data_IF_902876093893
#
_entry.id   IF_902876093893
#
_cell.length_a   1.000
_cell.length_b   1.000
_cell.length_c   1.000
_cell.angle_alpha   90.00
_cell.angle_beta   90.00
_cell.angle_gamma   90.00
#
_symmetry.space_group_name_H-M   'P 1'
#
loop_
_entity.id
_entity.type
_entity.pdbx_description
1 polymer ?
#
# COMPACT_ATOMS: atom_id res chain seq x y z
N UNK A 1 -18.58 2.26 -27.18
CA UNK A 1 -18.36 1.92 -28.36
C UNK A 1 -17.40 0.73 -29.25
N UNK A 2 -17.68 0.37 -30.26
CA UNK A 2 -17.24 -1.64 -30.71
C UNK A 2 -15.52 -1.33 -31.15
N UNK A 3 -14.92 -1.51 -29.64
CA UNK A 3 -13.81 -1.77 -29.92
C UNK A 3 -13.68 -2.83 -31.04
N UNK A 4 -12.39 -1.92 -32.00
CA UNK A 4 -12.24 -3.66 -33.03
C UNK A 4 -10.92 -4.35 -32.72
N UNK A 5 -10.42 -3.58 -31.97
CA UNK A 5 -8.92 -4.08 -31.57
C UNK A 5 -8.74 -5.27 -30.30
N UNK A 6 -8.29 -6.50 -30.78
CA UNK A 6 -8.52 -7.53 -29.16
C UNK A 6 -6.90 -7.07 -28.86
N UNK A 7 -7.41 -7.31 -27.20
CA UNK A 7 -6.15 -7.31 -26.28
C UNK A 7 -6.61 -7.93 -25.66
N UNK A 8 -5.42 -8.48 -25.46
CA UNK A 8 -4.80 -9.86 -23.89
C UNK A 8 -3.68 -9.68 -23.52
N UNK A 9 -3.22 -11.03 -22.87
CA UNK A 9 -2.42 -11.13 -22.32
C UNK A 9 -1.90 -12.79 -22.65
N UNK A 10 -0.65 -12.90 -23.05
CA UNK A 10 0.13 -14.25 -22.77
C UNK A 10 0.90 -14.46 -21.63
N UNK A 11 0.73 -15.66 -20.94
CA UNK A 11 1.43 -15.97 -19.74
C UNK A 11 2.18 -17.18 -19.73
N UNK A 12 3.33 -16.83 -19.51
CA UNK A 12 4.59 -17.95 -19.23
C UNK A 12 4.92 -17.98 -17.99
N UNK A 13 4.98 -19.18 -17.68
CA UNK A 13 5.26 -20.09 -16.53
C UNK A 13 6.35 -21.11 -16.20
N UNK A 14 7.27 -20.76 -14.83
CA UNK A 14 8.89 -21.87 -14.53
C UNK A 14 8.26 -23.26 -14.30
N UNK A 15 9.17 -24.05 -14.62
CA UNK A 15 9.00 -25.30 -13.87
C UNK A 15 8.60 -25.73 -12.87
N UNK A 16 7.88 -24.68 -11.97
CA UNK A 16 7.59 -25.11 -10.71
C UNK A 16 5.72 -24.09 -10.83
N UNK A 17 5.50 -23.58 -12.13
CA UNK A 17 4.18 -23.36 -12.35
C UNK A 17 4.26 -21.80 -11.42
N UNK A 18 5.26 -21.13 -11.25
CA UNK A 18 4.82 -19.85 -11.29
C UNK A 18 5.45 -18.94 -12.51
N UNK A 19 4.23 -17.77 -12.25
CA UNK A 19 4.42 -16.60 -13.53
C UNK A 19 6.08 -15.97 -13.68
N UNK A 20 6.02 -15.91 -14.75
CA UNK A 20 7.42 -15.15 -15.14
C UNK A 20 7.28 -13.98 -16.19
N UNK A 21 6.05 -14.42 -17.36
CA UNK A 21 5.67 -12.98 -17.46
C UNK A 21 4.41 -13.05 -17.75
N UNK A 22 3.53 -11.91 -17.92
CA UNK A 22 2.73 -11.90 -18.34
C UNK A 22 2.57 -10.26 -19.39
N UNK A 23 2.83 -10.69 -20.58
CA UNK A 23 3.18 -10.03 -21.85
C UNK A 23 1.67 -9.86 -22.38
N UNK A 24 1.73 -8.19 -22.47
CA UNK A 24 0.09 -7.52 -23.67
C UNK A 24 0.60 -7.36 -24.73
N UNK A 25 -0.45 -7.56 -25.30
CA UNK A 25 -0.41 -7.75 -26.81
C UNK A 25 -1.63 -7.42 -27.03
N UNK A 26 -1.58 -6.78 -28.28
CA UNK A 26 -3.08 -6.15 -29.43
C UNK A 26 -3.12 -7.04 -30.33
N UNK A 27 -4.18 -6.59 -31.28
CA UNK A 27 -4.23 -7.69 -32.66
C UNK A 27 -4.40 -9.47 -32.51
N UNK A 28 -5.04 -9.91 -33.47
CA UNK A 28 -5.78 -11.72 -33.09
C UNK A 28 -4.53 -12.82 -32.61
N UNK A 29 -3.33 -12.06 -32.81
CA UNK A 29 -2.13 -13.14 -32.26
C UNK A 29 -1.47 -12.63 -30.92
N UNK A 30 -2.24 -11.12 -30.45
CA UNK A 30 -1.49 -10.53 -29.24
C UNK A 30 -0.14 -10.89 -29.30
N UNK A 31 0.51 -10.36 -30.57
CA UNK A 31 2.13 -10.22 -30.78
C UNK A 31 2.09 -8.50 -30.95
N UNK A 32 1.45 -7.85 -30.69
CA UNK A 32 1.97 -6.11 -31.10
C UNK A 32 1.87 -5.43 -29.71
N UNK A 33 2.69 -4.45 -29.87
CA UNK A 33 2.37 -3.70 -28.78
C UNK A 33 2.64 -4.29 -27.22
N UNK A 34 3.58 -5.40 -27.16
CA UNK A 34 4.08 -6.35 -26.09
C UNK A 34 4.28 -5.43 -25.42
N UNK A 35 5.49 -4.02 -25.28
CA UNK A 35 5.96 -3.47 -24.19
C UNK A 35 5.07 -2.59 -23.19
N UNK A 36 3.59 -2.18 -23.96
CA UNK A 36 2.41 -1.44 -23.13
C UNK A 36 1.90 -1.81 -21.93
N UNK A 37 1.90 -2.69 -21.50
CA UNK A 37 1.47 -3.02 -19.89
C UNK A 37 1.86 -4.46 -19.67
N UNK A 38 2.91 -4.90 -19.86
CA UNK A 38 3.39 -5.84 -19.90
C UNK A 38 3.88 -6.41 -18.08
N UNK A 39 4.06 -7.22 -17.87
CA UNK A 39 4.32 -7.61 -16.12
C UNK A 39 5.38 -8.62 -16.12
N UNK A 40 6.98 -8.47 -15.59
CA UNK A 40 7.82 -9.88 -16.26
C UNK A 40 8.41 -9.90 -14.44
N UNK A 41 8.34 -10.93 -14.02
CA UNK A 41 8.91 -11.74 -12.84
C UNK A 41 10.20 -12.30 -13.43
N UNK A 42 11.58 -11.43 -13.44
CA UNK A 42 12.53 -12.01 -13.85
C UNK A 42 13.50 -13.09 -13.04
N UNK A 43 13.17 -13.11 -11.89
CA UNK A 43 13.73 -14.31 -10.77
C UNK A 43 12.74 -14.49 -10.06
N UNK A 44 12.86 -15.66 -9.16
CA UNK A 44 12.23 -16.25 -7.92
C UNK A 44 13.94 -16.56 -7.36
N UNK A 45 13.38 -16.55 -5.87
CA UNK A 45 14.57 -17.94 -5.26
C UNK A 45 13.86 -19.30 -5.30
N UNK A 46 14.54 -19.78 -4.03
CA UNK A 46 14.30 -21.37 -4.22
C UNK A 46 12.90 -21.48 -2.71
N UNK A 47 12.75 -20.70 -2.40
CA UNK A 47 11.58 -20.43 -1.39
C UNK A 47 10.23 -19.82 -1.92
N UNK A 48 10.58 -19.46 -3.26
CA UNK A 48 9.43 -18.77 -3.84
C UNK A 48 8.91 -17.61 -3.86
N UNK A 49 10.04 -16.77 -3.44
CA UNK A 49 10.02 -15.55 -3.34
C UNK A 49 10.27 -14.59 -4.62
N UNK A 50 9.72 -13.55 -5.19
CA UNK A 50 9.97 -12.86 -6.30
C UNK A 50 11.66 -12.53 -5.65
N UNK A 51 12.21 -12.21 -7.00
CA UNK A 51 13.69 -11.32 -6.88
C UNK A 51 13.51 -10.10 -7.43
N UNK A 52 13.10 -9.74 -8.83
CA UNK A 52 12.64 -8.93 -9.29
C UNK A 52 11.34 -9.05 -10.00
N UNK A 53 10.91 -7.57 -10.01
CA UNK A 53 9.62 -7.55 -11.20
C UNK A 53 9.57 -5.82 -11.36
N UNK A 54 9.38 -5.90 -13.27
CA UNK A 54 9.32 -5.59 -14.20
C UNK A 54 7.77 -4.96 -14.37
N UNK A 55 7.17 -3.74 -14.10
CA UNK A 55 6.07 -3.11 -15.03
C UNK A 55 5.96 -2.20 -16.17
N UNK A 56 5.19 -2.35 -16.98
CA UNK A 56 5.33 -1.65 -18.15
C UNK A 56 4.02 -0.98 -18.27
N UNK A 57 4.00 -0.12 -18.63
CA UNK A 57 2.76 1.24 -18.87
C UNK A 57 3.10 2.17 -19.89
N UNK A 58 2.20 3.43 -19.24
CA UNK A 58 1.93 4.57 -20.29
C UNK A 58 3.02 5.26 -19.56
N UNK A 59 4.02 5.81 -20.05
CA UNK A 59 5.01 6.46 -19.67
C UNK A 59 4.48 8.66 -19.96
N UNK A 60 4.13 8.48 -21.25
CA UNK A 60 3.05 9.86 -22.03
C UNK A 60 2.32 9.27 -22.40
N UNK A 61 1.38 10.71 -23.14
CA UNK A 61 0.62 10.70 -23.61
C UNK A 61 0.14 10.10 -25.13
N UNK A 62 1.72 9.23 -25.56
CA UNK A 62 1.62 8.89 -26.75
C UNK A 62 3.19 7.39 -25.90
N UNK A 63 3.85 7.43 -25.39
CA UNK A 63 4.84 6.40 -25.09
C UNK A 63 4.52 5.59 -23.89
N UNK A 64 5.00 4.24 -24.22
CA UNK A 64 5.36 3.46 -22.92
C UNK A 64 6.61 3.09 -22.99
N UNK A 65 6.72 2.45 -21.62
CA UNK A 65 8.15 2.32 -21.29
C UNK A 65 7.78 1.33 -20.11
N UNK A 66 9.06 0.99 -19.35
CA UNK A 66 9.30 0.54 -17.82
C UNK A 66 8.21 1.82 -16.79
N UNK A 67 7.77 1.00 -16.21
CA UNK A 67 6.51 2.17 -14.87
C UNK A 67 7.58 1.94 -13.40
N UNK A 68 7.53 0.80 -13.05
CA UNK A 68 7.82 0.02 -12.38
C UNK A 68 9.38 -0.73 -12.42
N UNK A 69 10.13 -0.91 -11.39
CA UNK A 69 11.65 -1.72 -11.01
C UNK A 69 11.67 -2.02 -9.53
N UNK A 70 10.63 -3.14 -9.66
CA UNK A 70 10.48 -3.86 -7.87
C UNK A 70 11.92 -4.69 -7.56
N UNK A 71 12.47 -4.20 -6.72
CA UNK A 71 13.82 -5.38 -6.42
C UNK A 71 13.49 -5.52 -4.73
N UNK A 72 13.88 -6.98 -4.30
CA UNK A 72 13.18 -8.14 -3.32
C UNK A 72 14.46 -8.43 -2.33
N UNK A 73 14.40 -8.24 -1.26
CA UNK A 73 15.43 -9.38 -0.25
C UNK A 73 15.41 -10.95 -0.79
N UNK A 74 16.29 -11.72 -0.43
CA UNK A 74 16.19 -12.79 -0.01
C UNK A 74 15.37 -13.45 0.72
N UNK A 75 14.54 -12.46 1.55
CA UNK A 75 13.80 -13.40 2.61
C UNK A 75 12.22 -12.24 2.16
N UNK A 76 12.31 -12.06 0.78
CA UNK A 76 11.31 -11.65 -0.13
C UNK A 76 10.98 -10.25 -0.14
N UNK A 77 11.17 -9.00 0.88
CA UNK A 77 11.48 -7.80 1.45
C UNK A 77 11.08 -6.88 0.01
N UNK A 78 10.41 -6.51 -0.16
CA UNK A 78 10.70 -5.01 -1.16
C UNK A 78 11.79 -4.30 -0.90
N UNK A 79 12.62 -4.18 -1.33
CA UNK A 79 13.79 -3.04 -1.16
C UNK A 79 14.09 -2.17 -2.21
N UNK A 80 13.40 -1.95 -3.36
CA UNK A 80 13.27 -0.81 -4.40
C UNK A 80 12.05 -0.58 -5.33
N UNK A 81 12.12 0.63 -5.81
CA UNK A 81 10.75 1.09 -6.23
C UNK A 81 10.24 2.15 -7.00
N UNK A 82 10.99 1.93 -8.11
CA UNK A 82 11.17 2.97 -9.19
C UNK A 82 10.30 3.77 -9.28
N UNK A 83 8.69 3.57 -9.25
CA UNK A 83 7.37 4.12 -9.33
C UNK A 83 7.30 5.56 -8.24
N UNK A 84 7.72 4.90 -7.16
CA UNK A 84 7.68 5.51 -5.85
C UNK A 84 9.54 6.50 -5.55
N UNK A 85 9.96 6.01 -6.10
CA UNK A 85 11.47 6.86 -6.49
C UNK A 85 12.22 6.25 -5.05
N UNK A 86 11.97 4.92 -4.85
CA UNK A 86 12.51 4.38 -3.26
C UNK A 86 13.92 3.83 -3.55
N UNK A 87 14.91 4.30 -3.62
CA UNK A 87 16.09 3.76 -3.46
C UNK A 87 16.77 2.49 -3.30
N UNK A 88 15.89 2.48 -1.84
CA UNK A 88 16.27 1.63 -0.67
C UNK A 88 15.16 1.36 0.12
N UNK A 89 15.18 0.42 1.30
CA UNK A 89 14.44 -0.18 2.47
C UNK A 89 14.75 -1.06 3.09
N UNK A 90 15.12 -0.52 4.25
CA UNK A 90 16.03 -1.56 5.72
C UNK A 90 15.00 -1.85 6.74
N UNK A 91 15.22 -3.26 6.76
CA UNK A 91 14.00 -4.11 7.35
C UNK A 91 14.49 -4.57 8.99
N UNK A 92 13.98 -4.75 9.98
CA UNK A 92 13.70 -5.75 11.40
C UNK A 92 14.28 -6.72 11.16
N UNK A 93 14.13 -7.85 11.90
CA UNK A 93 14.46 -9.29 12.14
C UNK A 93 12.57 -9.48 12.03
N UNK A 94 12.10 -8.63 11.87
CA UNK A 94 10.54 -9.10 12.26
C UNK A 94 9.83 -8.81 10.65
N UNK A 95 10.71 -8.39 9.73
CA UNK A 95 10.42 -7.93 8.51
C UNK A 95 9.60 -6.73 8.55
N UNK A 96 9.58 -6.06 9.54
CA UNK A 96 9.23 -4.50 9.27
C UNK A 96 10.04 -3.58 8.67
N UNK A 97 9.74 -2.67 8.28
CA UNK A 97 10.61 -1.69 7.43
C UNK A 97 11.01 -0.84 8.37
N UNK A 98 12.61 -0.48 8.47
CA UNK A 98 13.13 0.34 9.58
C UNK A 98 13.38 2.05 9.24
N UNK A 99 13.50 1.99 7.69
CA UNK A 99 14.17 2.74 7.02
C UNK A 99 13.92 2.73 5.11
N UNK A 100 13.27 4.04 4.88
CA UNK A 100 13.43 4.36 3.31
C UNK A 100 13.87 5.17 2.72
N UNK A 101 14.84 5.10 1.45
CA UNK A 101 15.57 6.44 1.38
C UNK A 101 14.91 6.24 0.23
N UNK A 102 14.89 7.76 -0.42
CA UNK A 102 14.12 8.39 -1.75
C UNK A 102 15.25 8.39 -2.76
N UNK A 103 15.33 8.46 -4.00
CA UNK A 103 16.81 8.03 -5.12
C UNK A 103 16.82 10.31 -5.23
N UNK A 104 15.54 11.00 -5.33
CA UNK A 104 15.20 12.15 -4.65
C UNK A 104 16.32 12.65 -3.89
N UNK A 105 17.18 12.29 -3.14
CA UNK A 105 17.26 12.61 -1.51
C UNK A 105 16.04 12.48 -0.23
N UNK A 106 16.28 12.44 0.87
CA UNK A 106 15.45 12.37 1.90
C UNK A 106 15.02 11.17 2.60
N UNK A 107 14.28 10.50 3.59
CA UNK A 107 14.21 9.39 4.02
C UNK A 107 12.88 9.27 4.99
N UNK A 108 12.53 8.48 5.33
CA UNK A 108 12.05 8.00 6.35
C UNK A 108 12.04 6.93 7.04
N UNK A 109 12.03 7.09 8.49
CA UNK A 109 12.36 6.16 9.85
C UNK A 109 11.47 5.78 10.46
N UNK A 110 11.11 4.29 10.74
CA UNK A 110 10.30 4.04 11.58
C UNK A 110 10.82 3.12 13.25
N UNK A 111 9.96 3.21 13.72
CA UNK A 111 10.93 2.45 14.98
C UNK A 111 9.77 1.88 15.82
N UNK A 112 9.86 0.50 15.90
CA UNK A 112 8.74 -0.22 16.44
C UNK A 112 9.10 -1.13 18.14
N UNK A 113 8.19 -1.15 18.56
CA UNK A 113 8.42 -2.11 19.79
C UNK A 113 9.02 -3.99 19.87
N UNK A 114 9.47 -4.58 20.12
CA UNK A 114 10.44 -6.16 19.95
C UNK A 114 8.98 -6.67 19.79
N UNK A 115 7.70 -6.43 19.75
CA UNK A 115 6.55 -7.09 19.70
C UNK A 115 6.01 -6.52 18.00
N UNK A 116 6.64 -5.62 17.32
CA UNK A 116 6.23 -4.94 16.10
C UNK A 116 5.22 -4.00 16.28
N UNK A 117 4.98 -3.37 17.32
CA UNK A 117 4.38 -2.36 16.98
C UNK A 117 4.89 -0.74 16.79
N UNK A 118 4.38 -0.72 16.21
CA UNK A 118 4.65 0.93 15.22
C UNK A 118 4.91 2.02 16.77
N UNK A 119 6.08 2.41 17.40
CA UNK A 119 6.33 3.64 18.10
C UNK A 119 6.46 4.94 17.16
N UNK A 120 7.17 4.93 16.44
CA UNK A 120 7.54 6.21 15.73
C UNK A 120 7.90 6.13 14.68
N UNK A 121 7.46 7.25 13.72
CA UNK A 121 7.41 7.49 12.25
C UNK A 121 8.30 8.94 12.56
N UNK A 122 9.73 8.94 11.31
CA UNK A 122 10.29 10.34 11.30
C UNK A 122 10.37 10.32 10.30
N UNK A 123 10.63 11.73 9.46
CA UNK A 123 10.88 11.59 7.75
C UNK A 123 11.64 13.39 7.88
N UNK A 124 12.69 13.01 6.65
CA UNK A 124 13.32 14.07 6.65
C UNK A 124 13.08 14.70 4.84
N UNK A 125 13.41 15.98 4.91
CA UNK A 125 13.16 16.22 3.55
C UNK A 125 14.55 16.27 2.62
N UNK A 126 14.69 15.95 1.10
CA UNK A 126 15.19 15.71 0.34
C UNK A 126 16.77 17.44 0.29
N UNK A 127 16.15 18.15 -0.14
CA UNK A 127 17.16 19.16 0.52
C UNK A 127 17.94 19.24 1.34
N UNK A 128 17.30 18.87 2.43
CA UNK A 128 18.20 18.48 3.64
C UNK A 128 17.62 19.82 4.86
N UNK A 129 16.55 20.33 4.34
CA UNK A 129 15.64 21.91 4.61
C UNK A 129 14.78 21.03 5.83
N UNK A 130 14.74 21.44 6.55
CA UNK A 130 13.13 20.82 7.43
C UNK A 130 14.28 19.81 8.67
N UNK A 131 13.34 20.08 9.97
CA UNK A 131 13.74 19.00 10.91
C UNK A 131 13.50 18.42 10.82
N UNK A 132 13.87 17.20 11.30
CA UNK A 132 13.31 16.04 11.27
C UNK A 132 12.15 15.94 12.10
N UNK A 133 10.70 15.53 11.81
CA UNK A 133 9.67 16.01 12.15
C UNK A 133 8.68 14.20 12.96
N UNK A 134 9.15 14.08 14.20
CA UNK A 134 8.79 12.38 14.97
C UNK A 134 7.31 12.78 14.69
N UNK A 135 6.68 11.51 14.67
CA UNK A 135 5.27 11.32 14.55
C UNK A 135 5.35 10.08 16.02
N UNK A 136 4.63 10.54 17.38
CA UNK A 136 5.40 9.38 18.08
C UNK A 136 3.35 9.05 18.17
N UNK A 137 3.00 7.30 18.44
CA UNK A 137 1.98 6.83 18.72
C UNK A 137 2.36 5.95 20.12
N UNK A 138 1.50 6.80 21.09
CA UNK A 138 1.18 6.32 22.60
C UNK A 138 -0.35 5.56 22.78
N UNK A 139 -0.39 4.57 22.35
CA UNK A 139 -1.72 3.86 22.54
C UNK A 139 -2.82 4.43 21.11
N UNK A 140 -3.69 5.05 21.53
CA UNK A 140 -4.28 6.06 20.58
C UNK A 140 -4.17 7.35 20.43
N UNK A 141 -3.17 7.99 21.17
CA UNK A 141 -2.97 9.14 20.90
C UNK A 141 -1.48 9.38 20.39
N UNK A 142 -1.72 10.27 19.20
CA UNK A 142 -1.08 10.74 17.94
C UNK A 142 0.10 12.05 18.14
N UNK A 143 1.24 11.85 18.78
CA UNK A 143 2.14 13.08 18.94
C UNK A 143 3.04 13.83 17.24
N UNK A 144 3.06 14.99 17.68
CA UNK A 144 3.50 15.51 16.30
C UNK A 144 4.52 16.47 16.91
N UNK A 145 6.42 16.47 16.98
CA UNK A 145 7.34 17.32 17.28
C UNK A 145 6.75 17.29 18.64
N UNK A 146 6.34 16.22 19.82
CA UNK A 146 6.26 16.20 20.60
C UNK A 146 4.93 16.64 21.79
N UNK A 147 3.97 17.28 20.64
CA UNK A 147 3.19 17.56 20.77
C UNK A 147 1.65 16.98 20.35
N UNK A 148 0.90 16.55 21.36
CA UNK A 148 -0.20 15.63 21.43
C UNK A 148 -1.24 16.36 20.25
N UNK A 149 -1.10 15.46 19.21
CA UNK A 149 -2.26 16.29 18.06
C UNK A 149 -3.38 15.61 18.57
N UNK A 150 -3.82 14.30 18.03
CA UNK A 150 -4.81 13.42 17.65
C UNK A 150 -5.17 12.50 19.27
N UNK A 151 -6.37 12.53 18.74
CA UNK A 151 -7.18 11.43 20.15
C UNK A 151 -7.67 10.25 19.50
N UNK A 152 -7.30 9.11 18.94
CA UNK A 152 -8.66 8.03 18.43
C UNK A 152 -9.43 7.76 19.12
N UNK A 153 -10.74 7.11 18.49
CA UNK A 153 -11.67 6.90 18.67
C UNK A 153 -12.02 5.87 17.94
N UNK A 154 -13.03 5.01 17.68
CA UNK A 154 -13.86 4.14 17.47
C UNK A 154 -14.56 4.77 16.39
N UNK A 155 -14.81 5.51 16.54
CA UNK A 155 -16.09 6.48 15.78
C UNK A 155 -15.42 7.65 14.79
N UNK A 156 -13.91 8.11 15.13
CA UNK A 156 -13.27 9.07 14.59
C UNK A 156 -12.12 9.78 15.37
N UNK A 157 -11.88 10.30 15.79
CA UNK A 157 -10.63 11.57 16.57
C UNK A 157 -11.16 12.72 16.86
N UNK A 158 -10.44 12.60 18.28
CA UNK A 158 -10.41 14.42 18.79
C UNK A 158 -9.37 15.34 18.34
N UNK A 159 -9.19 16.90 17.56
CA UNK A 159 -7.78 17.48 17.79
C UNK A 159 -7.79 17.77 19.07
N UNK A 160 -6.53 17.70 19.49
CA UNK A 160 -6.02 17.79 21.16
C UNK A 160 -6.34 19.34 21.06
N UNK A 161 -5.63 20.31 20.02
CA UNK A 161 -5.02 21.69 20.11
C UNK A 161 -6.95 22.19 20.62
N UNK A 162 -8.15 22.14 19.97
CA UNK A 162 -9.22 22.69 20.03
C UNK A 162 -10.51 21.63 20.38
N UNK A 163 -9.73 20.56 21.01
CA UNK A 163 -10.72 19.66 21.61
C UNK A 163 -11.70 19.31 20.77
N UNK A 164 -12.23 19.28 19.65
CA UNK A 164 -13.03 18.95 18.31
C UNK A 164 -12.90 17.53 18.20
N UNK A 165 -14.13 17.59 18.20
CA UNK A 165 -14.48 15.77 17.88
C UNK A 165 -14.87 15.96 16.35
N UNK A 166 -14.19 15.01 15.98
CA UNK A 166 -14.33 14.40 14.21
C UNK A 166 -15.00 13.07 14.10
N UNK A 167 -15.49 13.08 13.39
CA UNK A 167 -16.59 11.20 12.79
C UNK A 167 -16.09 10.86 11.81
N UNK A 168 -16.19 9.81 11.27
CA UNK A 168 -15.77 8.97 10.41
C UNK A 168 -17.20 8.16 9.99
N UNK A 169 -18.10 8.55 8.57
CA UNK A 169 -18.33 8.14 7.94
C UNK A 169 -18.03 6.51 7.18
N UNK A 170 -17.88 5.56 7.42
CA UNK A 170 -17.35 3.94 6.97
C UNK A 170 -18.18 3.10 6.24
N UNK A 171 -17.54 2.83 4.89
CA UNK A 171 -18.65 1.39 4.48
C UNK A 171 -18.37 0.20 5.14
N UNK A 172 -18.82 -0.45 4.63
CA UNK A 172 -19.14 -1.96 5.07
C UNK A 172 -17.72 -2.76 5.46
N UNK A 173 -16.58 -1.87 4.62
CA UNK A 173 -15.59 -2.66 4.85
C UNK A 173 -14.41 -1.39 5.75
N UNK A 174 -14.85 -0.53 6.40
CA UNK A 174 -14.20 0.06 7.39
C UNK A 174 -13.61 1.30 7.35
N UNK A 175 -13.89 1.52 5.31
CA UNK A 175 -13.19 2.43 4.71
C UNK A 175 -13.86 4.04 4.96
N UNK A 176 -12.82 4.91 5.50
CA UNK A 176 -13.19 6.29 5.93
C UNK A 176 -13.70 7.02 4.80
N UNK A 177 -14.84 6.97 4.18
CA UNK A 177 -15.16 7.80 3.09
C UNK A 177 -15.28 9.18 3.57
N UNK A 178 -16.04 9.64 4.46
CA UNK A 178 -16.12 11.21 5.05
C UNK A 178 -15.54 10.89 6.48
N UNK A 179 -15.44 12.23 6.52
CA UNK A 179 -15.09 12.83 8.05
C UNK A 179 -15.89 14.33 7.87
N UNK A 180 -16.30 14.17 9.25
CA UNK A 180 -17.40 15.07 9.32
C UNK A 180 -17.12 15.80 10.79
N UNK A 181 -17.02 17.17 11.25
CA UNK A 181 -16.40 17.73 12.11
C UNK A 181 -17.68 17.78 13.51
N UNK A 182 -17.47 17.93 14.14
CA UNK A 182 -18.80 18.19 15.21
C UNK A 182 -19.93 19.31 15.23
N UNK A 183 -20.25 20.02 13.78
CA UNK A 183 -20.94 20.64 13.46
C UNK A 183 -22.00 19.95 12.43
N UNK A 184 -21.55 18.79 11.61
CA UNK A 184 -21.87 17.91 11.17
C UNK A 184 -21.21 18.49 9.50
N UNK A 185 -20.33 19.42 9.42
CA UNK A 185 -19.66 19.59 8.43
C UNK A 185 -18.99 18.85 7.46
N UNK A 186 -18.71 18.30 6.43
CA UNK A 186 -17.82 17.94 5.77
C UNK A 186 -16.42 17.81 5.46
N UNK A 187 -15.35 17.73 6.28
CA UNK A 187 -13.78 17.92 6.21
C UNK A 187 -13.32 17.24 4.94
N UNK A 188 -13.59 16.29 5.34
CA UNK A 188 -13.04 15.52 4.22
C UNK A 188 -14.21 14.49 3.60
N UNK A 189 -13.61 14.04 1.93
CA UNK A 189 -14.61 12.68 1.25
C UNK A 189 -13.27 11.92 0.33
N UNK A 190 -13.38 10.71 0.32
CA UNK A 190 -12.80 9.88 -0.16
C UNK A 190 -13.13 8.90 -1.05
N UNK A 191 -12.99 8.47 -2.44
CA UNK A 191 -13.43 7.67 -3.42
C UNK A 191 -12.19 6.57 -3.47
N UNK A 192 -12.31 5.02 -3.31
CA UNK A 192 -11.54 4.19 -3.28
C UNK A 192 -11.92 3.22 -4.37
N UNK A 193 -10.79 2.52 -5.39
CA UNK A 193 -10.96 1.36 -6.11
C UNK A 193 -10.91 0.61 -5.45
N UNK A 194 -11.30 -0.67 -5.78
CA UNK A 194 -11.91 -1.95 -4.51
C UNK A 194 -10.57 -2.50 -4.56
N UNK A 195 -9.52 -2.13 -4.43
CA UNK A 195 -8.16 -2.33 -3.61
C UNK A 195 -7.25 -1.14 -3.09
N UNK A 196 -8.41 -0.07 -2.81
CA UNK A 196 -7.77 1.10 -1.33
C UNK A 196 -6.99 2.07 -2.37
N UNK A 197 -6.70 2.02 -3.76
CA UNK A 197 -6.49 3.08 -4.50
C UNK A 197 -7.14 4.54 -4.34
N UNK A 198 -6.66 5.70 -3.93
CA UNK A 198 -7.76 6.50 -4.27
C UNK A 198 -8.07 7.19 -5.01
N UNK A 199 -9.15 7.35 -6.09
CA UNK A 199 -9.32 8.10 -7.00
C UNK A 199 -9.68 9.47 -7.55
N UNK A 200 -10.53 9.56 -6.01
CA UNK A 200 -10.91 11.15 -5.60
C UNK A 200 -11.29 11.17 -4.52
N UNK A 201 -10.58 12.64 -4.34
CA UNK A 201 -10.83 13.03 -2.62
C UNK A 201 -10.77 14.56 -2.18
N UNK A 202 -11.63 15.09 -1.60
CA UNK A 202 -11.94 16.36 -1.08
C UNK A 202 -11.14 16.27 0.68
N UNK A 203 -10.13 17.81 0.67
CA UNK A 203 -9.54 17.43 1.97
C UNK A 203 -8.46 16.44 2.57
N UNK A 204 -8.26 16.39 3.35
CA UNK A 204 -6.45 15.98 3.58
C UNK A 204 -6.67 16.12 5.25
N UNK A 205 -7.63 15.98 6.60
CA UNK A 205 -7.66 16.31 7.40
C UNK A 205 -6.70 15.11 8.36
N UNK A 206 -6.54 13.99 8.06
CA UNK A 206 -5.91 12.86 8.61
C UNK A 206 -5.37 11.79 7.64
N UNK A 207 -4.33 10.86 8.33
CA UNK A 207 -3.97 9.89 7.82
C UNK A 207 -4.78 8.60 7.71
N UNK A 208 -5.73 8.36 8.41
CA UNK A 208 -6.42 7.01 8.28
C UNK A 208 -7.58 7.07 6.95
N UNK A 209 -7.24 6.03 6.48
CA UNK A 209 -7.98 5.93 4.68
C UNK A 209 -9.12 4.64 4.66
N UNK A 210 -8.38 4.18 3.71
CA UNK A 210 -8.85 2.46 3.41
C UNK A 210 -8.74 1.56 4.52
N UNK A 211 -9.72 0.75 4.95
CA UNK A 211 -9.92 0.22 6.05
C UNK A 211 -9.63 0.41 7.71
N UNK A 212 -9.37 1.52 7.50
CA UNK A 212 -9.38 2.96 8.46
C UNK A 212 -7.59 2.46 8.91
N UNK A 213 -6.85 2.40 7.93
CA UNK A 213 -5.62 1.98 8.21
C UNK A 213 -4.93 3.59 7.45
N UNK A 214 -3.72 3.55 8.30
CA UNK A 214 -2.82 4.64 8.08
C UNK A 214 -2.12 4.90 6.95
N UNK A 215 -2.30 6.08 5.97
CA UNK A 215 -2.02 5.77 4.47
C UNK A 215 -0.55 6.66 5.20
N UNK A 216 0.54 6.03 5.00
CA UNK A 216 1.88 7.18 4.33
C UNK A 216 1.54 7.42 3.31
N UNK A 217 1.39 9.01 2.95
CA UNK A 217 1.81 9.55 1.68
C UNK A 217 3.19 10.06 1.87
N UNK A 218 3.62 10.27 2.82
CA UNK A 218 5.12 11.22 2.76
C UNK A 218 6.12 11.15 1.26
N UNK A 219 6.77 11.33 0.88
CA UNK A 219 7.47 11.64 -0.12
C UNK A 219 7.00 10.78 -1.39
N UNK A 220 5.75 10.89 -1.37
CA UNK A 220 4.98 9.82 -2.49
C UNK A 220 5.26 8.24 -2.17
N UNK A 221 5.88 7.70 -0.74
CA UNK A 221 5.59 6.58 -0.22
C UNK A 221 4.51 5.94 -0.65
N UNK A 222 2.93 6.28 -0.12
CA UNK A 222 1.48 5.65 -0.47
C UNK A 222 1.39 4.22 -0.35
N UNK A 223 1.51 3.98 0.94
CA UNK A 223 1.74 2.61 1.40
C UNK A 223 0.69 2.79 2.44
N UNK A 224 -0.35 1.91 2.71
CA UNK A 224 -0.74 1.80 4.31
C UNK A 224 -0.29 0.69 4.96
N UNK A 225 -0.27 1.01 6.49
CA UNK A 225 0.74 0.19 7.56
C UNK A 225 -0.73 -0.55 8.23
N UNK A 226 -0.25 -1.52 7.77
CA UNK A 226 -1.27 -3.03 8.45
C UNK A 226 -1.13 -3.92 9.94
N UNK A 227 0.05 -2.60 9.90
CA UNK A 227 0.96 -3.51 11.61
C UNK A 227 1.61 -4.33 10.97
N UNK A 228 1.58 -6.00 11.15
CA UNK A 228 2.80 -6.75 10.29
C UNK A 228 3.39 -6.49 9.07
N UNK A 229 2.53 -5.72 8.01
CA UNK A 229 2.89 -5.41 6.39
C UNK A 229 2.46 -4.43 6.15
N UNK A 230 3.34 -3.81 5.50
CA UNK A 230 2.92 -2.54 4.36
C UNK A 230 2.40 -2.64 3.52
N UNK A 231 1.22 -2.29 2.94
CA UNK A 231 -0.05 -2.46 2.05
C UNK A 231 0.30 -1.44 0.80
N UNK A 232 0.85 -2.08 -0.54
CA UNK A 232 0.84 -0.96 -1.71
C UNK A 232 -0.81 -0.96 -2.48
N UNK A 233 -1.16 -0.34 -2.50
CA UNK A 233 -2.83 -0.32 -2.98
C UNK A 233 -2.73 -0.15 -4.86
N UNK A 234 -1.66 0.69 -4.97
CA UNK A 234 -1.25 0.84 -6.59
C UNK A 234 -0.65 -0.84 -7.17
N UNK A 235 -0.33 -1.48 -6.59
CA UNK A 235 0.14 -3.11 -6.34
C UNK A 235 -1.03 -3.97 -6.53
N UNK A 236 -1.60 -3.83 -5.67
CA UNK A 236 -2.99 -4.44 -4.46
C UNK A 236 -2.44 -5.60 -4.30
N UNK A 237 -1.11 -5.38 -3.59
CA UNK A 237 -0.46 -6.31 -2.63
C UNK A 237 0.52 -5.89 -1.55
N UNK A 238 0.66 -6.66 -0.59
CA UNK A 238 2.03 -6.27 0.32
C UNK A 238 3.25 -6.19 -0.08
N UNK A 239 4.00 -5.24 0.51
CA UNK A 239 5.33 -5.05 -0.06
C UNK A 239 6.57 -6.23 0.71
N UNK A 240 5.45 -6.89 1.72
CA UNK A 240 6.72 -8.53 2.48
C UNK A 240 5.99 -9.37 2.50
N UNK A 241 6.57 -10.54 2.53
CA UNK A 241 6.01 -12.16 2.46
C UNK A 241 4.88 -12.29 3.81
N UNK A 242 4.45 -12.68 4.05
CA UNK A 242 3.32 -13.18 5.16
C UNK A 242 4.30 -13.95 5.98
N UNK A 243 4.07 -13.55 7.17
CA UNK A 243 4.53 -13.90 8.07
C UNK A 243 3.77 -15.59 8.59
N UNK A 244 2.45 -15.52 8.13
CA UNK A 244 1.95 -16.56 8.07
C UNK A 244 1.61 -17.37 7.01
N UNK A 245 2.24 -17.23 5.90
CA UNK A 245 2.27 -17.53 4.31
C UNK A 245 2.16 -19.43 4.78
N UNK A 246 2.57 -20.21 5.41
CA UNK A 246 2.51 -21.51 5.59
C UNK A 246 1.19 -22.08 5.82
N UNK A 247 0.09 -21.48 6.02
CA UNK A 247 -0.97 -21.53 6.13
C UNK A 247 -2.40 -21.41 5.06
N UNK A 248 -1.25 -20.72 3.89
CA UNK A 248 -1.87 -20.16 2.95
C UNK A 248 -1.37 -20.79 1.46
N UNK A 249 -1.09 -21.97 1.44
CA UNK A 249 -0.45 -22.51 0.44
C UNK A 249 -0.81 -22.93 -0.92
N UNK A 250 -1.73 -22.30 -1.55
CA UNK A 250 -2.65 -21.89 -2.25
C UNK A 250 -3.24 -20.12 -2.97
N UNK A 251 -2.48 -19.27 -2.13
CA UNK A 251 -2.18 -18.18 -2.87
C UNK A 251 -0.84 -17.55 -2.57
N UNK A 252 -0.64 -16.18 -3.18
CA UNK A 252 0.58 -15.60 -3.76
C UNK A 252 0.74 -15.07 -2.23
N UNK A 253 2.56 -15.62 -1.45
CA UNK A 253 3.13 -14.83 -0.56
C UNK A 253 2.84 -13.37 0.20
N UNK A 254 2.28 -12.60 -0.99
CA UNK A 254 2.12 -11.40 -0.99
C UNK A 254 0.41 -10.60 -1.31
N UNK A 255 -0.22 -11.75 -1.60
CA UNK A 255 -1.52 -11.36 -1.79
C UNK A 255 -2.60 -10.59 -0.47
N UNK A 256 -3.71 -9.86 -0.93
CA UNK A 256 -4.16 -8.66 -0.23
C UNK A 256 -5.50 -9.93 -0.40
N UNK A 257 -6.37 -9.82 0.28
CA UNK A 257 -7.67 -10.49 0.84
C UNK A 257 -7.77 -11.79 -0.17
N UNK A 258 -6.57 -12.90 -0.72
CA UNK A 258 -6.87 -13.81 -1.56
C UNK A 258 -7.22 -13.01 -2.85
N UNK A 259 -7.31 -11.43 -3.54
CA UNK A 259 -7.57 -11.16 -4.40
C UNK A 259 -9.06 -10.72 -5.20
N UNK A 260 -9.72 -10.84 -3.25
CA UNK A 260 -11.24 -10.63 -3.15
C UNK A 260 -11.32 -9.35 -2.36
N UNK A 261 -10.97 -8.27 -2.16
CA UNK A 261 -10.77 -7.12 -1.87
C UNK A 261 -12.61 -6.16 -1.66
N UNK A 262 -13.61 -6.53 -2.30
CA UNK A 262 -14.92 -6.20 -2.26
C UNK A 262 -15.62 -7.30 -0.83
N UNK A 263 -15.04 -8.59 -0.67
CA UNK A 263 -15.52 -9.65 0.18
C UNK A 263 -15.06 -9.90 1.31
N UNK A 264 -13.59 -9.24 1.39
CA UNK A 264 -12.79 -9.83 2.54
C UNK A 264 -12.00 -8.55 2.51
N UNK A 265 -11.34 -8.67 3.86
CA UNK A 265 -10.81 -7.83 4.76
C UNK A 265 -9.16 -7.89 5.22
N UNK A 266 -8.64 -7.78 6.06
CA UNK A 266 -7.03 -7.96 6.04
C UNK A 266 -6.97 -6.63 7.93
N UNK A 267 -7.37 -7.65 8.49
CA UNK A 267 -7.10 -6.73 9.53
C UNK A 267 -5.91 -6.54 10.38
N UNK A 268 -5.18 -7.03 10.12
CA UNK A 268 -3.41 -6.75 10.55
C UNK A 268 -2.47 -7.10 9.99
N UNK A 269 -2.21 -7.26 8.78
CA UNK A 269 -1.48 -7.76 7.49
C UNK A 269 -0.94 -9.04 7.70
N UNK A 270 -2.12 -10.25 8.54
CA UNK A 270 -0.96 -11.49 8.87
C UNK A 270 -3.02 -12.49 8.52
N UNK A 271 -3.98 -12.34 8.55
CA UNK A 271 -4.90 -12.80 7.72
C UNK A 271 -6.05 -12.43 7.18
N UNK A 272 -6.48 -13.54 6.48
CA UNK A 272 -8.02 -13.23 5.66
C UNK A 272 -9.19 -13.40 6.18
N UNK A 273 -9.93 -12.34 6.66
CA UNK A 273 -11.10 -12.28 7.34
C UNK A 273 -12.11 -12.18 6.40
N UNK A 274 -13.30 -12.89 6.59
CA UNK A 274 -14.25 -13.12 5.73
C UNK A 274 -15.49 -11.83 6.42
N UNK A 275 -15.53 -10.73 5.39
CA UNK A 275 -16.81 -9.34 5.67
C UNK A 275 -17.83 -10.66 5.98
N UNK A 276 -18.33 -10.92 7.12
CA UNK A 276 -19.83 -10.73 7.55
C UNK A 276 -20.38 -9.84 6.94
N UNK A 277 -21.02 -9.83 6.15
CA UNK A 277 -22.00 -8.56 5.72
C UNK A 277 -23.22 -9.13 6.73
N UNK A 278 -23.79 -8.84 8.04
CA UNK A 278 -24.20 -8.85 9.03
C UNK A 278 -24.54 -7.30 9.43
N UNK A 279 -24.53 -6.41 8.48
CA UNK A 279 -25.48 -5.23 9.21
C UNK A 279 -26.33 -4.50 7.69
N UNK A 280 -27.63 -4.84 7.74
CA UNK A 280 -28.74 -4.79 7.31
C UNK A 280 -29.31 -4.56 7.88
N UNK A 281 -30.24 -4.39 8.86
CA UNK A 281 -31.65 -3.70 9.15
C UNK A 281 -31.69 -3.23 10.25
#
# INVERSE_FOLDING_TARGET
>A
GNESTVRGYKFTYDGLSRLMNATYGETAGINTNTNRFSENVTAYDKNGNIKTLQRYGQTAASSYGLIDNLTYTLNGNLTKDLNKGISDITYNVLNLPTGVTFASGGFIQYGYTADGIKRRMMYKEADGSGNLVPTVYCCNVVYENGVAKLLLTEEGYVTLSDKKYHYYLQDHQGNNRVVLSSSGAVEEANHYYPFGGVFASSGNVQPYKYNGKEYDGKKGLNLYDYGARMYDAALGRFTTVDPSAENYFNTSLYAYCGNNPINRIDLDGLLLARILIYKVL
#
